data_IF_375563439306
#
_entry.id   IF_375563439306
#
_cell.length_a   1.000
_cell.length_b   1.000
_cell.length_c   1.000
_cell.angle_alpha   90.00
_cell.angle_beta   90.00
_cell.angle_gamma   90.00
#
_symmetry.space_group_name_H-M   'P 1'
#
loop_
_entity.id
_entity.type
_entity.pdbx_description
1 polymer ?
#
# COMPACT_ATOMS: atom_id res chain seq x y z
N UNK A 1 -0.25 2.34 13.64
CA UNK A 1 0.49 1.09 13.77
C UNK A 1 0.85 0.55 12.70
N UNK A 2 0.33 0.22 11.62
CA UNK A 2 0.16 -0.08 10.14
C UNK A 2 1.20 0.18 9.43
N UNK A 3 1.08 1.53 9.24
CA UNK A 3 1.76 2.75 8.78
C UNK A 3 3.01 2.50 9.08
N UNK A 4 3.12 2.82 9.73
CA UNK A 4 4.73 2.61 10.98
C UNK A 4 5.33 1.44 11.07
N UNK A 5 5.17 0.10 10.91
CA UNK A 5 5.53 -1.49 10.20
C UNK A 5 6.02 -0.91 8.30
N UNK A 6 4.81 -0.76 7.59
CA UNK A 6 4.98 -0.55 6.09
C UNK A 6 5.88 0.71 5.71
N UNK A 7 6.68 1.70 6.42
CA UNK A 7 7.45 2.80 7.12
C UNK A 7 8.87 2.24 6.57
N UNK A 8 9.02 1.28 8.43
CA UNK A 8 10.09 0.69 8.70
C UNK A 8 10.59 -0.54 7.66
N UNK A 9 9.65 -1.26 7.03
CA UNK A 9 9.86 -2.90 6.57
C UNK A 9 9.92 -1.99 4.80
N UNK A 10 8.97 -1.67 4.75
CA UNK A 10 9.56 -1.10 2.32
C UNK A 10 10.12 0.44 2.84
N UNK A 11 9.32 1.92 3.04
CA UNK A 11 9.31 2.98 3.02
C UNK A 11 10.91 3.77 3.05
N UNK A 12 11.32 3.27 4.35
CA UNK A 12 12.34 3.79 4.32
C UNK A 12 13.79 3.05 3.39
N UNK A 13 13.74 1.85 2.71
CA UNK A 13 14.51 1.91 1.95
C UNK A 13 14.30 2.47 0.20
N UNK A 14 13.17 2.79 0.20
CA UNK A 14 12.96 3.37 -1.19
C UNK A 14 13.49 4.70 -0.67
N UNK A 15 13.42 5.68 0.46
CA UNK A 15 14.03 7.19 1.28
C UNK A 15 15.35 6.64 0.46
N UNK A 16 16.11 5.98 1.23
CA UNK A 16 17.15 5.88 1.36
C UNK A 16 18.19 5.78 0.36
N UNK A 17 17.44 5.10 -1.45
CA UNK A 17 17.78 4.84 -2.04
C UNK A 17 17.62 6.42 -2.94
N UNK A 18 16.53 7.15 -2.75
CA UNK A 18 16.44 8.46 -3.37
C UNK A 18 17.38 9.89 -2.54
N UNK A 19 17.90 9.29 -1.33
CA UNK A 19 19.10 10.35 -0.82
C UNK A 19 20.45 9.87 -1.15
N UNK A 20 20.39 8.36 -0.82
CA UNK A 20 21.90 8.06 -1.77
C UNK A 20 22.05 8.09 -3.03
N UNK A 21 20.84 8.32 -4.31
CA UNK A 21 21.26 8.92 -5.70
C UNK A 21 21.26 10.24 -5.62
N UNK A 22 20.78 10.79 -4.71
CA UNK A 22 20.71 12.16 -4.86
C UNK A 22 22.18 13.49 -4.41
N UNK A 23 22.94 12.31 -3.29
CA UNK A 23 24.00 12.74 -2.92
C UNK A 23 24.80 12.28 -3.86
N UNK A 24 25.08 11.12 -4.60
CA UNK A 24 26.37 10.40 -5.18
C UNK A 24 26.20 11.24 -6.48
N UNK A 25 24.95 12.15 -6.84
CA UNK A 25 24.72 12.93 -7.73
C UNK A 25 25.01 14.47 -7.49
N UNK A 26 25.87 14.83 -6.75
CA UNK A 26 26.11 16.05 -6.33
C UNK A 26 25.28 17.07 -6.01
N UNK A 27 24.24 16.63 -5.92
CA UNK A 27 22.91 17.77 -5.41
C UNK A 27 22.80 18.51 -3.92
N UNK A 28 22.26 19.76 -4.41
CA UNK A 28 22.34 20.04 -2.75
C UNK A 28 21.40 19.45 -1.38
N UNK A 29 21.63 19.73 -0.52
CA UNK A 29 21.21 19.07 0.80
C UNK A 29 19.43 19.09 0.79
N UNK A 30 18.91 20.35 0.25
CA UNK A 30 17.33 21.07 0.26
C UNK A 30 16.63 19.79 -0.87
N UNK A 31 17.29 19.33 -1.68
CA UNK A 31 16.96 18.32 -3.13
C UNK A 31 16.97 17.28 -2.35
N UNK A 32 18.42 16.97 -1.58
CA UNK A 32 18.32 15.22 -1.19
C UNK A 32 17.40 14.79 -0.16
N UNK A 33 16.50 15.95 0.45
CA UNK A 33 15.20 16.02 1.05
C UNK A 33 14.29 15.52 0.51
N UNK A 34 13.91 16.25 -0.02
CA UNK A 34 13.12 16.70 -0.90
C UNK A 34 12.62 15.08 -1.88
N UNK A 35 13.89 14.50 -2.26
CA UNK A 35 13.76 13.43 -3.13
C UNK A 35 13.57 12.13 -1.93
N UNK A 36 14.16 12.22 -1.03
CA UNK A 36 14.22 11.53 0.01
C UNK A 36 12.70 11.55 1.20
N UNK A 37 12.31 12.61 0.81
CA UNK A 37 10.44 12.41 1.36
C UNK A 37 9.59 11.36 -0.06
N UNK A 38 9.82 11.81 -1.42
CA UNK A 38 9.73 11.60 -2.64
C UNK A 38 9.44 9.86 -2.19
N UNK A 39 10.89 9.69 -2.11
CA UNK A 39 11.30 8.17 -1.81
C UNK A 39 9.99 7.00 -0.59
N UNK A 40 9.98 7.93 0.40
CA UNK A 40 9.39 8.01 1.60
C UNK A 40 8.36 7.07 1.01
N UNK A 41 7.41 8.54 0.42
CA UNK A 41 6.00 8.21 -0.18
C UNK A 41 5.66 7.59 -1.29
N UNK A 42 6.27 7.33 -1.93
CA UNK A 42 6.72 5.92 -2.83
C UNK A 42 6.56 5.07 -2.44
N UNK A 43 7.49 4.59 -1.30
CA UNK A 43 7.44 3.41 -0.76
C UNK A 43 6.18 2.81 0.19
N UNK A 44 5.68 3.98 0.44
CA UNK A 44 4.09 3.70 1.41
C UNK A 44 3.47 3.17 0.29
N UNK A 45 3.22 4.11 -0.80
CA UNK A 45 2.29 3.74 -1.82
C UNK A 45 2.24 2.34 -2.45
N UNK A 46 3.41 1.60 -2.93
CA UNK A 46 3.75 0.66 -3.65
C UNK A 46 3.50 -0.50 -2.69
N UNK A 47 3.94 -0.25 -0.78
CA UNK A 47 3.14 -1.30 0.10
C UNK A 47 1.74 -1.50 0.30
N UNK A 48 1.24 -0.02 0.20
CA UNK A 48 -0.25 -0.18 0.29
C UNK A 48 -0.92 -0.78 -1.40
N UNK A 49 -0.45 -0.82 -2.38
CA UNK A 49 -1.09 -0.84 -3.94
C UNK A 49 -0.86 -2.58 -3.22
N UNK A 50 0.28 -2.98 -3.41
CA UNK A 50 0.78 -4.54 -3.11
C UNK A 50 -0.33 -5.44 -2.02
N UNK A 51 -0.87 -4.60 -0.79
CA UNK A 51 -1.52 -4.94 0.37
C UNK A 51 -3.04 -5.00 -0.62
N UNK A 52 -3.46 -4.25 -1.44
CA UNK A 52 -4.72 -4.35 -2.40
C UNK A 52 -4.77 -5.04 -2.98
N UNK A 53 -3.76 -4.87 -3.72
CA UNK A 53 -3.31 -6.24 -5.36
C UNK A 53 -3.73 -7.31 -4.56
N UNK A 54 -2.86 -7.77 -3.54
CA UNK A 54 -3.20 -8.97 -2.51
C UNK A 54 -4.75 -9.23 -2.18
N UNK A 55 -5.28 -8.34 -1.59
CA UNK A 55 -6.97 -8.96 -1.42
C UNK A 55 -8.22 -8.36 -2.65
N UNK A 56 -7.70 -7.57 -3.23
CA UNK A 56 -8.73 -7.45 -4.67
C UNK A 56 -8.43 -7.50 -6.02
N UNK A 57 -6.72 -7.87 -6.42
CA UNK A 57 -6.65 -8.20 -7.57
C UNK A 57 -7.35 -9.82 -8.49
N UNK A 58 -6.77 -9.39 -9.85
CA UNK A 58 -7.03 -10.50 -10.44
C UNK A 58 -5.50 -11.30 -10.83
N UNK A 59 -5.50 -12.45 -10.79
CA UNK A 59 -4.64 -13.27 -10.59
C UNK A 59 -3.76 -13.07 -12.59
N UNK A 60 -4.62 -13.19 -13.44
CA UNK A 60 -3.77 -13.15 -14.72
C UNK A 60 -3.53 -11.64 -15.04
N UNK A 61 -3.94 -10.51 -13.92
CA UNK A 61 -3.68 -9.55 -14.46
C UNK A 61 -2.53 -8.76 -13.89
N UNK A 62 -2.07 -9.86 -13.10
CA UNK A 62 -1.11 -8.90 -12.12
C UNK A 62 0.02 -10.40 -11.59
N UNK A 63 0.15 -11.39 -12.45
CA UNK A 63 1.03 -12.07 -13.07
C UNK A 63 1.53 -12.93 -11.10
N UNK A 64 0.87 -13.16 -10.30
CA UNK A 64 1.20 -13.62 -9.20
C UNK A 64 -0.05 -14.21 -8.23
N UNK A 65 0.03 -15.45 -7.64
CA UNK A 65 -0.55 -15.96 -6.81
C UNK A 65 -1.08 -15.18 -6.07
N UNK A 66 -2.33 -14.53 -5.80
CA UNK A 66 -3.34 -13.22 -5.01
C UNK A 66 -4.05 -14.29 -3.57
N UNK A 67 -4.51 -13.43 -2.84
CA UNK A 67 -4.92 -14.12 -1.13
C UNK A 67 -3.84 -14.77 -0.38
N UNK A 68 -2.43 -14.24 -0.59
CA UNK A 68 -1.90 -14.95 0.29
C UNK A 68 -1.65 -14.08 1.63
N UNK A 69 -1.79 -13.02 2.07
CA UNK A 69 -1.43 -12.29 2.80
C UNK A 69 -3.14 -13.04 4.11
N UNK A 70 -4.17 -12.97 2.99
CA UNK A 70 -5.23 -13.46 4.22
C UNK A 70 -5.18 -14.98 4.58
N UNK A 71 -4.61 -15.41 3.59
CA UNK A 71 -4.46 -17.25 3.80
C UNK A 71 -3.27 -17.66 5.22
N UNK A 72 -2.41 -16.31 5.14
CA UNK A 72 -1.47 -16.43 5.93
C UNK A 72 -1.97 -15.62 7.39
N UNK A 73 -3.10 -15.37 7.96
CA UNK A 73 -3.73 -14.59 9.01
C UNK A 73 -3.08 -12.88 8.69
N UNK A 74 -2.06 -12.50 7.70
CA UNK A 74 -1.37 -10.96 7.51
C UNK A 74 -2.55 -9.98 7.83
N UNK A 75 -2.51 -9.27 8.96
CA UNK A 75 -3.24 -8.41 8.98
C UNK A 75 -2.58 -7.05 8.70
N UNK A 76 -3.10 -6.61 6.91
CA UNK A 76 -2.77 -5.71 6.15
C UNK A 76 -3.76 -4.44 5.98
N UNK A 77 -3.71 -3.62 5.16
CA UNK A 77 -4.71 -2.60 5.30
C UNK A 77 -6.49 -2.76 4.91
N UNK A 78 -6.37 -3.09 3.87
CA UNK A 78 -7.66 -3.90 3.89
C UNK A 78 -8.46 -4.69 5.24
N UNK A 79 -7.94 -5.61 5.70
CA UNK A 79 -8.70 -5.98 7.14
C UNK A 79 -8.61 -4.74 8.11
N UNK A 80 -7.80 -4.42 8.63
CA UNK A 80 -7.48 -3.04 9.44
C UNK A 80 -9.03 -2.21 8.93
N UNK A 81 -9.00 -1.95 7.97
CA UNK A 81 -10.19 -1.32 7.40
C UNK A 81 -11.44 -1.91 7.53
N UNK A 82 -11.31 -3.06 7.70
CA UNK A 82 -12.63 -4.17 7.75
C UNK A 82 -13.07 -3.89 9.22
N UNK A 83 -11.78 -4.01 9.93
CA UNK A 83 -11.78 -3.99 11.46
C UNK A 83 -12.65 -2.63 11.72
N UNK A 84 -12.62 -1.54 11.34
CA UNK A 84 -12.82 -0.22 11.69
C UNK A 84 -13.98 -0.06 11.18
N UNK A 85 -14.98 -0.81 10.81
CA UNK A 85 -16.13 -0.60 9.90
C UNK A 85 -17.33 -1.55 10.58
N UNK A 86 -16.58 -3.17 10.76
CA UNK A 86 -17.23 -3.54 11.63
C UNK A 86 -17.68 -3.46 13.12
N UNK A 87 -19.04 -3.70 13.73
CA UNK A 87 -19.30 -3.32 14.76
C UNK A 87 -18.32 -4.39 16.13
N UNK A 88 -18.23 -3.60 16.89
CA UNK A 88 -16.76 -3.93 18.20
C UNK A 88 -16.81 -5.72 18.11
N UNK A 89 -18.32 -6.09 18.74
CA UNK A 89 -18.27 -7.81 18.71
C UNK A 89 -17.62 -8.12 17.27
N UNK A 90 -18.15 -7.43 16.44
CA UNK A 90 -18.05 -8.59 14.96
C UNK A 90 -16.30 -8.66 14.90
N UNK A 91 -15.76 -7.53 14.70
CA UNK A 91 -14.37 -6.88 14.52
C UNK A 91 -13.37 -7.97 15.81
N UNK A 92 -13.74 -8.14 17.15
CA UNK A 92 -13.18 -8.75 18.01
C UNK A 92 -13.11 -10.16 17.74
N UNK A 93 -14.22 -10.54 17.45
CA UNK A 93 -14.87 -11.88 17.05
C UNK A 93 -14.23 -12.28 15.73
N UNK A 94 -13.47 -11.61 15.04
CA UNK A 94 -13.15 -11.90 13.46
C UNK A 94 -11.56 -11.81 13.79
N UNK A 95 -11.19 -11.11 14.24
CA UNK A 95 -9.81 -10.73 14.52
C UNK A 95 -9.27 -11.99 15.86
N UNK A 96 -9.63 -12.44 16.37
CA UNK A 96 -9.83 -13.82 17.11
C UNK A 96 -9.32 -14.86 16.56
N UNK A 97 -10.52 -15.33 15.39
CA UNK A 97 -10.53 -16.30 14.76
C UNK A 97 -8.94 -15.88 13.74
N UNK A 98 -8.19 -14.85 13.65
CA UNK A 98 -7.19 -14.91 12.62
C UNK A 98 -6.14 -14.89 13.35
N UNK A 99 -6.54 -14.53 14.81
CA UNK A 99 -5.03 -14.71 15.56
C UNK A 99 -5.32 -16.25 16.37
N UNK A 100 -5.55 -16.92 15.76
CA UNK A 100 -6.08 -18.64 16.30
C UNK A 100 -4.45 -19.29 16.27
N UNK A 101 -3.41 -18.65 16.98
CA UNK A 101 -1.70 -19.00 17.07
C UNK A 101 -1.77 -20.71 16.60
N UNK A 102 -1.82 -21.01 15.41
CA UNK A 102 -1.10 -22.60 14.99
C UNK A 102 -2.06 -22.94 14.40
N UNK A 103 -2.55 -22.24 13.50
CA UNK A 103 -2.78 -22.87 12.23
C UNK A 103 -3.25 -21.69 11.04
N UNK A 104 -3.38 -22.20 9.64
CA UNK A 104 -3.76 -20.77 8.74
C UNK A 104 -4.88 -20.35 8.70
N UNK A 105 -5.65 -19.49 8.28
CA UNK A 105 -7.18 -19.13 8.55
C UNK A 105 -8.03 -20.67 7.55
N UNK A 106 -9.00 -20.66 8.04
CA UNK A 106 -9.73 -22.02 7.24
C UNK A 106 -9.87 -21.43 6.03
N UNK A 107 -10.27 -22.12 4.91
CA UNK A 107 -10.51 -21.35 3.94
C UNK A 107 -12.19 -20.77 4.00
N UNK A 108 -13.30 -21.37 5.14
CA UNK A 108 -14.46 -21.08 5.45
C UNK A 108 -14.24 -19.31 6.01
N UNK A 109 -13.26 -19.48 7.02
CA UNK A 109 -12.60 -18.13 7.42
C UNK A 109 -12.33 -16.97 6.29
N UNK A 110 -11.82 -17.24 5.60
CA UNK A 110 -10.86 -16.59 4.24
C UNK A 110 -12.41 -16.03 3.36
N UNK A 111 -13.25 -17.30 2.86
CA UNK A 111 -14.63 -16.51 2.23
C UNK A 111 -15.36 -16.28 2.68
N UNK A 112 -15.93 -16.02 4.24
CA UNK A 112 -16.38 -15.36 4.67
C UNK A 112 -15.95 -13.63 5.10
N UNK A 113 -14.68 -13.64 4.89
CA UNK A 113 -14.29 -12.13 5.10
C UNK A 113 -13.73 -11.50 3.91
N UNK A 114 -13.37 -12.36 2.60
CA UNK A 114 -13.66 -11.96 1.19
C UNK A 114 -15.41 -11.14 1.02
N UNK A 115 -16.10 -11.34 1.44
CA UNK A 115 -17.85 -11.09 1.43
C UNK A 115 -17.65 -10.08 2.03
N UNK A 116 -17.31 -10.07 3.30
CA UNK A 116 -17.22 -8.80 4.69
C UNK A 116 -16.64 -7.96 3.84
N UNK A 117 -15.19 -8.19 3.22
CA UNK A 117 -14.57 -6.50 2.82
C UNK A 117 -15.37 -6.22 0.95
N UNK A 118 -16.08 -6.76 0.90
CA UNK A 118 -17.18 -6.50 -0.62
C UNK A 118 -18.22 -5.94 0.41
N UNK A 119 -18.93 -6.36 1.41
CA UNK A 119 -20.02 -5.16 2.04
C UNK A 119 -19.67 -4.51 2.62
N UNK A 120 -18.66 -4.25 3.19
CA UNK A 120 -17.99 -2.65 3.63
C UNK A 120 -17.27 -1.95 2.71
N UNK A 121 -17.32 -2.18 1.86
CA UNK A 121 -16.68 -1.32 0.70
C UNK A 121 -15.27 -1.08 1.06
N UNK A 122 -14.60 -1.64 1.09
CA UNK A 122 -13.15 -1.75 2.04
C UNK A 122 -12.08 -1.13 0.88
N UNK A 123 -12.74 -1.99 -0.32
CA UNK A 123 -11.84 -1.68 -1.71
C UNK A 123 -11.78 -0.23 -1.66
N UNK A 124 -12.67 0.71 -2.17
CA UNK A 124 -13.10 1.90 -2.02
C UNK A 124 -12.19 3.13 -0.67
N UNK A 125 -12.23 2.52 0.04
CA UNK A 125 -11.55 3.07 1.00
C UNK A 125 -9.82 3.12 1.06
N UNK A 126 -9.57 2.22 0.85
CA UNK A 126 -8.39 1.70 0.58
C UNK A 126 -8.02 1.90 -0.45
N UNK A 127 -8.51 2.19 -2.27
CA UNK A 127 -8.38 3.32 -2.56
C UNK A 127 -8.43 4.25 -2.54
N UNK A 128 -9.09 5.13 -2.23
CA UNK A 128 -9.02 6.60 -1.54
C UNK A 128 -7.64 6.96 -0.56
N UNK A 129 -7.52 6.19 0.46
CA UNK A 129 -6.31 6.39 1.17
C UNK A 129 -5.09 6.49 0.25
N UNK A 130 -4.85 5.82 -0.62
CA UNK A 130 -3.57 5.15 -1.98
C UNK A 130 -3.29 6.13 -2.65
N UNK A 131 -4.50 6.74 -3.37
CA UNK A 131 -5.14 7.96 -4.39
C UNK A 131 -4.49 9.35 -3.42
N UNK A 132 -5.26 9.47 -2.24
CA UNK A 132 -4.25 10.76 -1.08
C UNK A 132 -2.62 10.65 -1.35
N UNK A 133 -2.61 9.49 -0.96
CA UNK A 133 -0.55 9.42 -0.84
C UNK A 133 -0.36 9.95 -2.13
N UNK A 134 -0.71 9.24 -3.02
CA UNK A 134 -0.14 9.23 -4.63
C UNK A 134 -0.47 11.00 -4.84
N UNK A 135 -1.43 11.74 -3.96
CA UNK A 135 -1.91 12.98 -4.40
C UNK A 135 -0.68 14.01 -3.83
N UNK A 136 -0.18 13.55 -2.54
CA UNK A 136 1.02 13.76 -1.76
C UNK A 136 2.42 14.19 -2.50
N UNK A 137 2.23 12.74 -3.34
CA UNK A 137 4.01 12.87 -3.84
C UNK A 137 4.16 13.75 -4.68
N UNK A 138 2.36 14.26 -5.79
CA UNK A 138 2.64 15.09 -6.91
C UNK A 138 3.09 16.22 -6.33
N UNK A 139 2.61 16.35 -5.03
CA UNK A 139 2.52 18.48 -4.52
C UNK A 139 4.55 18.26 -4.53
N UNK A 140 4.89 16.90 -3.90
CA UNK A 140 6.38 17.05 -3.50
C UNK A 140 7.09 17.12 -5.11
N UNK A 141 6.56 16.89 -5.77
CA UNK A 141 7.53 16.89 -7.39
C UNK A 141 7.14 18.31 -7.94
N UNK A 142 5.97 18.69 -7.41
CA UNK A 142 5.75 20.07 -7.68
C UNK A 142 6.86 21.42 -7.08
N UNK A 143 7.33 21.03 -6.22
CA UNK A 143 8.88 21.92 -5.53
C UNK A 143 9.82 21.89 -5.98
N UNK A 144 9.99 20.75 -6.94
CA UNK A 144 11.18 20.32 -7.63
C UNK A 144 11.30 21.31 -9.19
N UNK A 145 12.36 21.99 -9.58
CA UNK A 145 12.58 22.87 -10.62
C UNK A 145 12.84 22.09 -11.46
N UNK A 146 14.22 20.65 -11.75
CA UNK A 146 14.36 20.25 -12.55
C UNK A 146 13.28 19.13 -13.08
N UNK A 147 12.72 19.79 -14.84
CA UNK A 147 11.69 18.94 -15.45
C UNK A 147 11.96 17.34 -15.86
N UNK A 148 13.12 17.28 -15.88
CA UNK A 148 13.34 16.10 -16.53
C UNK A 148 13.11 14.85 -15.65
N UNK A 149 13.94 15.46 -14.07
CA UNK A 149 13.69 14.38 -12.85
C UNK A 149 12.06 14.50 -12.57
N UNK A 150 10.91 15.64 -12.17
CA UNK A 150 10.15 15.60 -12.50
C UNK A 150 9.33 14.65 -12.99
N UNK A 151 9.80 14.27 -14.78
CA UNK A 151 8.94 13.45 -15.56
C UNK A 151 9.27 11.87 -14.89
N UNK A 152 10.22 11.55 -14.94
CA UNK A 152 10.71 10.14 -14.57
C UNK A 152 10.37 9.68 -13.04
N UNK A 153 10.09 10.67 -11.91
CA UNK A 153 9.81 10.32 -11.06
C UNK A 153 7.99 10.02 -10.67
N UNK A 154 7.65 11.18 -11.68
CA UNK A 154 6.02 11.23 -11.40
C UNK A 154 5.80 9.81 -12.88
N UNK A 155 6.72 9.52 -13.43
CA UNK A 155 5.83 8.34 -14.09
C UNK A 155 5.66 6.93 -13.11
N UNK A 156 6.76 6.73 -11.88
CA UNK A 156 6.66 5.91 -11.27
C UNK A 156 5.57 5.87 -10.54
N UNK A 157 4.93 7.10 -9.76
CA UNK A 157 3.42 7.68 -9.56
C UNK A 157 2.51 7.12 -9.96
N UNK A 158 2.85 7.32 -11.48
CA UNK A 158 1.41 7.13 -12.46
C UNK A 158 1.39 5.88 -13.07
N UNK A 159 2.14 4.73 -12.85
CA UNK A 159 2.67 3.33 -12.91
C UNK A 159 1.61 2.95 -11.66
N UNK A 160 1.92 3.51 -10.70
CA UNK A 160 0.66 2.81 -9.43
C UNK A 160 -0.49 2.84 -9.35
N UNK A 161 -0.87 4.93 -9.87
CA UNK A 161 -2.30 5.11 -9.97
C UNK A 161 -3.06 4.25 -11.24
N UNK A 162 -1.97 3.96 -12.46
CA UNK A 162 -2.72 3.30 -13.60
C UNK A 162 -2.76 1.85 -13.21
N UNK A 163 -2.17 0.82 -12.56
CA UNK A 163 -2.19 -0.43 -11.89
C UNK A 163 -3.21 -0.72 -11.01
N UNK A 164 -3.65 0.55 -10.31
CA UNK A 164 -4.82 0.54 -9.52
C UNK A 164 -6.31 0.68 -9.81
N UNK A 165 -6.09 0.75 -11.35
CA UNK A 165 -7.69 0.95 -11.96
C UNK A 165 -8.06 -0.20 -12.34
N UNK A 166 -7.18 -1.74 -12.53
CA UNK A 166 -6.66 -3.13 -12.82
C UNK A 166 -7.29 -3.85 -11.69
N UNK A 167 -7.44 -3.17 -10.42
CA UNK A 167 -7.70 -3.95 -9.55
C UNK A 167 -8.75 -4.54 -9.57
N UNK A 168 -10.16 -4.16 -10.25
CA UNK A 168 -11.87 -4.31 -9.89
C UNK A 168 -12.19 -4.07 -11.31
N UNK A 169 -11.66 -5.25 -12.00
CA UNK A 169 -11.98 -5.88 -13.81
C UNK A 169 -13.02 -7.00 -13.30
#
# INVERSE_FOLDING_TARGET
EYRSIVEAKTAELFQASCVLGANLSGREQGLCRLLGEFGRGLGLSYQIFDDLADAFGNEENMGKTLGRDLSHGKVTLPLITLFSRLPESQSQQLLAEFLDYGSEPSSKLISRTCSLLEEHAVYDHCRAYLENELRLLARILGELKDTSLVMRLDYMRLVILDKLKDLRC
#
